data_IF_509333710322
#
_entry.id   IF_509333710322
#
_cell.length_a   1.000
_cell.length_b   1.000
_cell.length_c   1.000
_cell.angle_alpha   90.00
_cell.angle_beta   90.00
_cell.angle_gamma   90.00
#
_symmetry.space_group_name_H-M   'P 1'
#
loop_
_entity.id
_entity.type
_entity.pdbx_description
1 polymer ?
#
# COMPACT_ATOMS: atom_id res chain seq x y z
N UNK A 1 12.18 -23.23 18.69
CA UNK A 1 11.46 -22.34 19.36
C UNK A 1 10.69 -21.86 17.73
N UNK A 2 8.94 -21.76 17.41
CA UNK A 2 8.74 -20.94 16.18
C UNK A 2 9.23 -19.53 16.49
N UNK A 3 9.52 -18.76 15.07
CA UNK A 3 9.74 -17.41 15.11
C UNK A 3 8.25 -16.71 15.87
N UNK A 4 8.50 -15.80 16.68
CA UNK A 4 7.59 -15.08 17.11
C UNK A 4 7.67 -13.66 16.40
N UNK A 5 6.76 -12.87 16.21
CA UNK A 5 6.49 -11.65 15.77
C UNK A 5 5.63 -10.74 16.59
N UNK A 6 5.99 -9.10 16.59
CA UNK A 6 5.53 -8.49 17.53
C UNK A 6 4.71 -7.36 16.79
N UNK A 7 3.17 -7.63 16.42
CA UNK A 7 3.18 -6.39 15.25
C UNK A 7 2.04 -5.65 16.20
N UNK A 8 1.96 -4.28 15.98
CA UNK A 8 1.21 -3.38 16.68
C UNK A 8 -0.37 -2.65 15.66
N UNK A 9 -1.18 -3.22 15.83
CA UNK A 9 -2.43 -3.02 15.56
C UNK A 9 -3.58 -2.04 16.05
N UNK A 10 -3.54 -1.32 14.68
CA UNK A 10 -4.01 -0.16 14.61
C UNK A 10 -5.27 -0.03 13.60
N UNK A 11 -6.35 -0.36 13.93
CA UNK A 11 -7.78 -0.12 13.63
C UNK A 11 -8.01 1.28 12.98
N UNK A 12 -7.46 2.11 13.82
CA UNK A 12 -8.05 3.78 13.18
C UNK A 12 -9.34 3.96 13.00
N UNK A 13 -9.77 4.46 11.98
CA UNK A 13 -10.88 4.84 11.66
C UNK A 13 -12.22 4.58 10.76
N UNK A 14 -13.61 4.44 10.92
CA UNK A 14 -14.43 4.21 9.92
C UNK A 14 -14.49 2.26 9.38
N UNK A 15 -14.44 2.20 8.01
CA UNK A 15 -14.33 0.55 7.67
C UNK A 15 -12.89 0.09 7.86
N UNK A 16 -11.58 0.90 8.70
CA UNK A 16 -11.14 0.01 9.45
C UNK A 16 -10.84 -0.84 10.63
N UNK A 17 -11.81 -0.69 11.14
CA UNK A 17 -11.87 -1.15 12.76
C UNK A 17 -13.02 -2.57 12.02
N UNK A 18 -13.82 -2.14 10.68
CA UNK A 18 -14.30 -3.48 10.00
C UNK A 18 -13.63 -4.52 9.73
N UNK A 19 -12.69 -3.81 8.69
CA UNK A 19 -11.67 -4.94 8.06
C UNK A 19 -10.86 -5.59 8.92
N UNK A 20 -10.11 -4.87 10.02
CA UNK A 20 -9.29 -5.44 10.80
C UNK A 20 -9.43 -6.42 11.94
N UNK A 21 -10.82 -6.71 11.97
CA UNK A 21 -10.72 -8.23 12.29
C UNK A 21 -10.70 -9.24 11.51
N UNK A 22 -10.92 -9.16 10.15
CA UNK A 22 -11.24 -10.34 9.23
C UNK A 22 -9.57 -10.07 8.75
N UNK A 23 -9.08 -9.38 8.67
CA UNK A 23 -7.15 -9.43 8.46
C UNK A 23 -6.57 -9.96 9.16
N UNK A 24 -6.75 -9.92 10.31
CA UNK A 24 -6.30 -10.71 12.10
C UNK A 24 -7.13 -11.86 12.27
N UNK A 25 -7.79 -12.56 11.39
CA UNK A 25 -8.84 -13.65 11.62
C UNK A 25 -7.83 -14.52 10.52
N UNK A 26 -7.50 -13.79 9.33
CA UNK A 26 -6.75 -14.82 8.65
C UNK A 26 -5.17 -14.93 8.44
N UNK A 27 -4.84 -13.61 8.74
CA UNK A 27 -2.86 -14.35 9.20
C UNK A 27 -2.69 -14.70 10.73
N UNK A 28 -3.80 -14.86 11.32
CA UNK A 28 -3.93 -15.94 12.48
C UNK A 28 -4.14 -17.32 12.34
N UNK A 29 -4.89 -17.87 11.17
CA UNK A 29 -5.28 -19.02 10.67
C UNK A 29 -3.73 -19.72 10.05
N UNK A 30 -3.02 -18.44 8.75
CA UNK A 30 -1.52 -18.63 8.11
C UNK A 30 -0.38 -18.84 9.48
N UNK A 31 -0.43 -18.05 10.85
CA UNK A 31 0.33 -18.32 11.70
C UNK A 31 0.43 -19.91 12.28
N UNK A 32 -0.94 -20.15 12.88
CA UNK A 32 -1.26 -21.26 13.48
C UNK A 32 -0.93 -22.59 11.50
N UNK A 33 -1.17 -22.71 10.88
CA UNK A 33 -0.91 -23.60 10.10
C UNK A 33 0.82 -23.65 9.78
N UNK A 34 1.44 -22.24 9.66
CA UNK A 34 2.80 -22.85 9.33
C UNK A 34 3.57 -22.37 10.17
N UNK A 35 3.35 -22.47 11.44
CA UNK A 35 4.06 -22.57 12.60
C UNK A 35 4.54 -21.58 13.35
N UNK A 36 4.47 -20.35 13.05
CA UNK A 36 5.05 -19.08 13.75
C UNK A 36 3.87 -18.44 14.57
N UNK A 37 4.40 -17.57 15.48
CA UNK A 37 3.62 -16.45 16.42
C UNK A 37 3.23 -15.42 16.37
N UNK A 38 2.33 -14.74 16.13
CA UNK A 38 1.89 -13.04 16.18
C UNK A 38 1.56 -12.47 17.59
N UNK A 39 2.71 -11.87 18.31
CA UNK A 39 1.70 -11.17 19.47
C UNK A 39 1.79 -9.81 19.21
N UNK A 40 -0.03 -9.85 18.87
CA UNK A 40 -0.90 -8.74 18.61
C UNK A 40 -0.94 -7.78 20.05
N UNK A 41 -0.34 -6.22 19.50
CA UNK A 41 -0.20 -5.36 20.59
C UNK A 41 -1.45 -4.62 20.36
N UNK A 42 -2.87 -4.28 20.67
CA UNK A 42 -3.96 -3.20 20.08
C UNK A 42 -3.34 -1.73 20.92
N UNK A 43 -3.67 -0.90 19.91
CA UNK A 43 -3.48 0.69 19.89
C UNK A 43 -4.34 1.39 19.36
N UNK A 44 -4.68 2.37 20.37
CA UNK A 44 -6.08 3.45 20.36
C UNK A 44 -5.97 4.42 19.73
N UNK A 45 -4.88 5.05 19.10
CA UNK A 45 -4.46 5.92 19.03
C UNK A 45 -3.88 6.06 17.44
N UNK A 46 -3.81 7.44 17.00
CA UNK A 46 -3.52 7.65 15.32
C UNK A 46 -5.31 7.19 14.75
N UNK A 47 -6.47 8.19 14.98
CA UNK A 47 -7.80 7.91 14.99
C UNK A 47 -8.01 9.21 15.27
N UNK A 48 -9.38 9.59 14.70
CA UNK A 48 -10.19 10.80 14.37
C UNK A 48 -10.44 10.79 15.99
N UNK A 49 -11.45 9.71 16.91
CA UNK A 49 -11.77 9.07 17.87
C UNK A 49 -10.85 9.97 18.75
N UNK A 50 -9.60 9.27 18.77
CA UNK A 50 -8.38 9.67 19.71
C UNK A 50 -7.94 11.14 19.40
N UNK A 51 -8.16 11.86 18.57
CA UNK A 51 -7.92 13.29 18.43
C UNK A 51 -8.98 13.82 18.64
N UNK A 52 -10.15 13.61 18.72
CA UNK A 52 -11.41 13.92 19.87
C UNK A 52 -11.15 14.70 21.06
N UNK A 53 -10.72 13.26 21.63
CA UNK A 53 -10.47 13.17 22.90
C UNK A 53 -8.93 13.92 23.33
N UNK A 54 -7.80 13.47 22.85
CA UNK A 54 -6.39 14.21 23.17
C UNK A 54 -5.79 15.92 22.31
N UNK A 55 -6.58 16.21 21.27
CA UNK A 55 -6.59 16.94 20.40
C UNK A 55 -4.91 16.89 20.01
N UNK A 56 -4.86 15.78 19.30
CA UNK A 56 -3.41 15.21 18.71
C UNK A 56 -3.91 13.90 18.34
N UNK A 57 -3.69 13.07 16.96
CA UNK A 57 -3.55 12.34 16.32
C UNK A 57 -3.13 11.04 17.11
N UNK A 58 -1.68 11.59 17.59
CA UNK A 58 -0.87 10.03 18.24
C UNK A 58 -0.46 10.83 19.59
N UNK A 59 -0.10 10.23 21.17
CA UNK A 59 0.51 10.84 21.97
C UNK A 59 2.20 11.04 22.01
N UNK A 60 2.57 11.89 21.90
CA UNK A 60 3.97 12.43 22.61
C UNK A 60 4.91 10.91 22.31
N UNK A 61 4.89 10.33 23.20
CA UNK A 61 5.76 9.26 23.19
C UNK A 61 5.59 8.10 21.85
N UNK A 62 4.56 7.68 21.00
CA UNK A 62 4.50 7.13 20.12
C UNK A 62 5.46 6.06 19.76
N UNK A 63 6.83 6.75 19.34
CA UNK A 63 7.98 6.00 18.61
C UNK A 63 8.16 5.45 19.94
N UNK A 64 8.19 5.70 21.13
CA UNK A 64 8.76 4.34 22.47
C UNK A 64 7.38 3.56 22.31
N UNK A 65 6.11 3.46 22.13
CA UNK A 65 4.78 2.86 22.37
C UNK A 65 5.03 1.56 21.10
N UNK A 66 5.95 2.09 19.62
CA UNK A 66 6.26 1.22 19.10
C UNK A 66 7.37 0.59 18.93
N UNK A 67 8.73 0.94 19.93
CA UNK A 67 9.82 0.50 19.88
C UNK A 67 9.69 -1.22 20.12
N UNK A 68 10.05 -1.87 19.57
CA UNK A 68 10.72 -3.37 19.13
C UNK A 68 9.27 -4.06 18.74
N UNK A 69 8.41 -3.29 17.98
CA UNK A 69 7.35 -4.06 16.95
C UNK A 69 8.17 -4.30 15.59
N UNK A 70 7.39 -5.22 15.50
CA UNK A 70 8.15 -5.77 13.99
C UNK A 70 7.53 -5.35 12.68
N UNK A 71 6.37 -4.98 13.26
CA UNK A 71 5.72 -4.06 12.06
C UNK A 71 4.16 -3.64 12.47
N UNK A 72 3.94 -3.03 11.92
CA UNK A 72 2.15 -1.90 11.83
C UNK A 72 1.28 -2.47 10.80
N UNK A 73 0.04 -2.75 11.69
CA UNK A 73 -0.73 -3.18 10.84
C UNK A 73 -1.83 -2.56 11.21
N UNK A 74 -2.37 -1.55 9.82
CA UNK A 74 -3.24 -0.71 10.01
C UNK A 74 -4.37 -0.81 9.15
N UNK A 75 -5.59 -0.18 9.65
CA UNK A 75 -6.79 -0.38 8.97
C UNK A 75 -6.90 1.20 7.83
N UNK A 76 -7.27 1.76 8.35
CA UNK A 76 -7.43 3.63 7.97
C UNK A 76 -7.59 4.68 8.49
N UNK A 77 -7.41 5.60 8.14
CA UNK A 77 -7.47 6.86 9.17
C UNK A 77 -8.23 7.61 8.14
N UNK A 78 -8.89 8.62 8.80
CA UNK A 78 -9.58 10.02 7.92
C UNK A 78 -11.02 10.14 8.57
N UNK A 79 -11.45 10.88 9.23
CA UNK A 79 -13.55 11.51 9.77
C UNK A 79 -13.16 12.98 8.85
N UNK A 80 -13.47 12.94 7.62
CA UNK A 80 -13.68 14.30 7.45
C UNK A 80 -14.63 15.33 8.23
N UNK A 81 -15.98 14.66 8.70
CA UNK A 81 -16.72 15.75 9.51
C UNK A 81 -16.47 15.74 10.91
N UNK A 82 -15.24 15.31 11.52
CA UNK A 82 -14.81 15.86 12.85
C UNK A 82 -13.46 16.36 12.65
N UNK A 83 -12.54 15.89 12.00
CA UNK A 83 -11.12 16.06 12.00
C UNK A 83 -10.53 16.17 9.99
N UNK A 84 -9.99 17.42 10.05
CA UNK A 84 -9.82 17.59 8.25
C UNK A 84 -8.88 16.70 8.41
N UNK A 85 -8.55 16.11 6.64
CA UNK A 85 -8.07 15.38 6.53
C UNK A 85 -6.19 15.33 6.47
N UNK A 86 -5.77 16.81 5.94
CA UNK A 86 -4.56 17.50 5.74
C UNK A 86 -4.24 17.11 7.46
N UNK A 87 -4.87 17.30 8.86
CA UNK A 87 -4.74 16.90 9.88
C UNK A 87 -4.92 15.48 10.62
N UNK A 88 -6.07 14.50 10.01
CA UNK A 88 -5.27 13.25 10.03
C UNK A 88 -4.07 12.75 9.63
N UNK A 89 -4.49 12.83 8.21
CA UNK A 89 -2.95 12.03 7.36
C UNK A 89 -1.65 12.79 8.17
N UNK A 90 -1.72 13.96 8.29
CA UNK A 90 -0.09 14.37 8.27
C UNK A 90 0.01 14.76 10.05
N UNK A 91 -0.78 13.91 10.36
CA UNK A 91 -0.77 14.09 12.10
C UNK A 91 -0.36 12.43 12.81
N UNK A 92 -0.64 11.32 11.63
CA UNK A 92 -0.40 9.92 11.96
C UNK A 92 0.25 9.40 10.44
N UNK A 93 -0.39 9.01 9.39
CA UNK A 93 0.22 7.85 8.67
C UNK A 93 1.53 8.44 7.83
N UNK A 94 1.22 9.85 7.42
CA UNK A 94 2.55 10.61 6.76
C UNK A 94 3.31 10.58 7.90
N UNK A 95 3.33 10.80 8.95
CA UNK A 95 4.50 10.83 10.26
C UNK A 95 4.97 9.61 10.41
N UNK A 96 4.17 8.26 10.40
CA UNK A 96 4.91 6.89 10.36
C UNK A 96 5.92 6.73 9.16
N UNK A 97 5.69 6.97 8.02
CA UNK A 97 6.23 7.20 6.70
C UNK A 97 7.47 7.80 6.85
N UNK A 98 7.31 9.15 7.05
CA UNK A 98 8.57 9.80 7.23
C UNK A 98 9.73 9.43 8.43
N UNK A 99 9.37 9.60 9.83
CA UNK A 99 10.04 8.79 10.83
C UNK A 99 10.41 7.81 11.14
N UNK A 100 9.77 6.23 10.73
CA UNK A 100 10.03 5.00 10.38
C UNK A 100 11.00 4.75 9.31
N UNK A 101 11.49 6.25 8.09
CA UNK A 101 11.80 5.82 7.12
C UNK A 101 11.45 4.49 5.95
N UNK A 102 10.11 4.78 6.17
CA UNK A 102 9.66 3.83 5.42
C UNK A 102 9.43 4.10 4.24
N UNK A 103 10.82 4.28 2.82
CA UNK A 103 11.14 4.89 2.10
C UNK A 103 9.95 4.48 0.76
N UNK A 104 9.97 2.65 0.46
CA UNK A 104 8.96 2.14 -0.48
C UNK A 104 7.31 2.08 -0.08
N UNK A 105 6.67 2.63 -1.23
CA UNK A 105 5.36 1.63 -0.72
C UNK A 105 5.57 0.97 -2.10
N UNK A 106 5.04 -0.10 -1.53
CA UNK A 106 4.85 -1.23 -2.54
C UNK A 106 2.78 -1.53 -2.54
N UNK A 107 2.66 -1.42 -3.82
CA UNK A 107 1.33 -1.54 -4.11
C UNK A 107 1.26 -3.09 -5.60
N UNK A 108 0.83 -4.44 -5.03
CA UNK A 108 0.78 -4.92 -6.09
C UNK A 108 -0.92 -4.69 -6.82
N UNK A 109 -0.75 -4.84 -8.48
CA UNK A 109 -1.94 -4.52 -8.91
C UNK A 109 -2.31 -6.20 -9.70
N UNK A 110 -3.15 -6.86 -9.79
CA UNK A 110 -3.39 -7.98 -10.40
C UNK A 110 -4.80 -8.32 -10.35
N UNK A 111 -5.49 -8.56 -11.70
CA UNK A 111 -6.45 -9.08 -12.07
C UNK A 111 -6.83 -9.99 -11.64
N UNK A 112 -7.87 -10.82 -10.86
CA UNK A 112 -7.95 -12.22 -9.92
C UNK A 112 -9.36 -12.67 -10.78
N UNK A 113 -9.59 -13.88 -10.85
CA UNK A 113 -10.31 -14.75 -11.32
C UNK A 113 -11.60 -14.17 -10.98
N UNK A 114 -12.83 -14.43 -11.13
CA UNK A 114 -14.33 -13.79 -10.60
C UNK A 114 -14.76 -12.88 -10.47
N UNK A 115 -13.45 -11.47 -10.76
CA UNK A 115 -13.18 -10.44 -10.39
C UNK A 115 -13.85 -9.62 -11.55
N UNK A 116 -15.18 -9.08 -11.40
CA UNK A 116 -15.42 -8.13 -12.73
C UNK A 116 -14.38 -7.27 -13.81
N UNK A 117 -14.10 -7.40 -14.67
CA UNK A 117 -12.80 -6.17 -14.95
C UNK A 117 -13.40 -5.29 -15.59
N UNK A 118 -13.09 -3.86 -15.49
CA UNK A 118 -13.87 -3.02 -15.92
C UNK A 118 -13.39 -2.46 -17.65
N UNK A 119 -12.28 -3.31 -17.83
CA UNK A 119 -11.40 -3.62 -19.03
C UNK A 119 -11.76 -4.29 -19.96
N UNK A 120 -12.64 -4.20 -21.00
CA UNK A 120 -13.17 -4.95 -22.08
C UNK A 120 -11.94 -6.23 -22.47
N UNK A 121 -12.35 -7.40 -23.17
CA UNK A 121 -11.57 -8.12 -23.30
C UNK A 121 -10.02 -8.73 -22.45
N UNK A 122 -10.30 -8.13 -21.10
CA UNK A 122 -9.39 -8.97 -20.22
C UNK A 122 -9.57 -10.20 -19.43
N UNK A 123 -9.19 -11.11 -19.00
CA UNK A 123 -8.62 -12.50 -18.34
C UNK A 123 -7.99 -12.26 -17.24
N UNK A 124 -7.79 -13.32 -16.30
CA UNK A 124 -7.03 -13.23 -15.22
C UNK A 124 -5.82 -13.62 -15.03
N UNK A 125 -4.77 -12.94 -15.24
CA UNK A 125 -3.12 -13.03 -15.53
C UNK A 125 -2.72 -12.31 -16.88
N UNK A 126 -3.50 -11.62 -17.21
CA UNK A 126 -3.66 -10.38 -18.45
C UNK A 126 -2.97 -9.11 -17.25
N UNK A 127 -3.45 -8.61 -16.24
CA UNK A 127 -2.80 -7.32 -15.34
C UNK A 127 -2.13 -8.08 -14.29
N UNK A 128 -0.85 -8.31 -14.10
CA UNK A 128 0.34 -8.45 -12.99
C UNK A 128 1.48 -7.98 -12.70
N UNK A 129 1.34 -6.55 -12.11
CA UNK A 129 2.34 -5.91 -11.68
C UNK A 129 2.23 -5.22 -10.44
N UNK A 130 3.74 -4.49 -10.52
CA UNK A 130 3.63 -4.04 -9.04
C UNK A 130 4.08 -2.32 -9.25
N UNK A 131 3.40 -0.89 -8.31
CA UNK A 131 4.11 0.01 -8.01
C UNK A 131 4.65 0.29 -6.92
N UNK A 132 6.51 0.30 -6.97
CA UNK A 132 6.96 0.99 -6.41
C UNK A 132 6.93 2.50 -6.18
N UNK A 133 6.27 3.08 -5.00
CA UNK A 133 6.42 4.41 -5.00
C UNK A 133 7.25 4.77 -4.18
N UNK A 134 7.55 6.14 -4.22
CA UNK A 134 8.62 6.74 -3.15
C UNK A 134 7.70 7.42 -2.26
N UNK A 135 8.05 7.30 -0.93
CA UNK A 135 7.46 7.80 0.35
C UNK A 135 7.61 8.38 1.04
N UNK A 136 8.69 8.97 1.07
CA UNK A 136 9.13 9.42 1.94
C UNK A 136 9.71 11.19 1.62
N UNK A 137 10.11 11.55 0.38
CA UNK A 137 10.68 12.75 -0.10
C UNK A 137 9.23 12.92 -1.80
N UNK A 138 9.55 13.52 -2.35
CA UNK A 138 9.25 13.91 -3.71
C UNK A 138 8.17 15.35 -3.63
N UNK A 139 7.00 15.07 -3.62
CA UNK A 139 6.01 15.90 -3.80
C UNK A 139 4.87 16.30 -2.30
N UNK A 140 4.94 15.22 -1.72
CA UNK A 140 3.99 15.32 -0.36
C UNK A 140 5.39 15.97 0.71
N UNK A 141 5.86 17.70 0.26
CA UNK A 141 6.64 17.78 1.68
C UNK A 141 5.95 19.09 2.08
N UNK A 142 6.47 19.52 3.30
CA UNK A 142 6.22 20.57 3.83
C UNK A 142 6.83 21.84 3.78
N UNK A 143 7.48 21.70 2.77
CA UNK A 143 8.53 23.10 2.19
C UNK A 143 7.66 23.67 1.33
N UNK A 144 7.45 25.38 1.89
CA UNK A 144 7.00 26.05 1.08
C UNK A 144 5.93 27.14 2.05
N UNK A 145 5.09 27.53 1.02
CA UNK A 145 4.22 28.95 2.11
C UNK A 145 3.20 29.51 1.55
N UNK A 146 2.80 30.26 1.75
CA UNK A 146 1.53 31.47 1.48
C UNK A 146 2.32 32.68 1.91
N UNK A 147 2.27 33.85 0.83
CA UNK A 147 2.00 35.28 1.04
C UNK A 147 1.22 35.90 0.55
N UNK A 148 0.43 37.31 1.67
CA UNK A 148 -0.32 38.14 1.07
C UNK A 148 -1.33 37.48 1.06
N UNK A 149 -2.05 36.46 1.97
CA UNK A 149 -3.07 35.36 2.21
C UNK A 149 -4.13 36.09 2.99
N UNK A 150 -5.24 35.63 1.52
CA UNK A 150 -6.28 36.38 1.60
C UNK A 150 -6.84 37.90 1.15
N UNK A 151 -5.49 38.17 0.11
CA UNK A 151 -5.73 39.10 -0.30
C UNK A 151 -5.76 38.96 -2.08
N UNK A 152 -5.81 39.78 -2.66
CA UNK A 152 -5.78 39.39 -4.28
C UNK A 152 -4.48 39.62 -4.91
N UNK A 153 -3.86 39.92 -4.20
CA UNK A 153 -1.64 39.15 -4.55
C UNK A 153 -1.60 38.36 -3.46
N UNK A 154 -2.12 37.45 -3.17
CA UNK A 154 -1.89 36.14 -2.94
C UNK A 154 -1.29 35.20 -3.40
N UNK A 155 -0.12 34.60 -2.86
CA UNK A 155 1.19 33.77 -3.36
C UNK A 155 0.85 32.46 -3.06
N UNK A 156 1.09 31.22 -3.62
CA UNK A 156 1.66 29.96 -2.74
C UNK A 156 2.61 29.35 -3.79
N UNK A 157 3.23 28.80 -2.47
CA UNK A 157 4.26 28.21 -3.02
C UNK A 157 4.47 26.69 -2.00
N UNK A 158 4.46 25.56 -3.10
CA UNK A 158 5.01 24.05 -2.42
C UNK A 158 6.14 23.38 -3.27
N UNK A 159 6.82 23.19 -2.83
CA UNK A 159 7.96 22.89 -3.12
C UNK A 159 8.08 20.84 -3.27
N UNK A 160 8.47 20.67 -4.36
CA UNK A 160 8.85 19.47 -4.60
C UNK A 160 10.87 18.65 -4.22
N UNK A 161 10.61 17.56 -3.64
CA UNK A 161 12.11 17.18 -3.22
C UNK A 161 12.63 16.16 -3.35
N UNK A 162 13.84 16.35 -3.73
CA UNK A 162 14.13 15.03 -3.99
C UNK A 162 16.06 14.99 -4.03
N UNK A 163 16.12 13.67 -3.31
CA UNK A 163 17.16 13.39 -2.90
C UNK A 163 17.85 12.13 -3.40
N UNK A 164 19.22 12.24 -3.83
CA UNK A 164 20.35 11.22 -4.90
C UNK A 164 20.04 9.77 -3.72
N UNK A 165 19.88 10.02 -2.52
CA UNK A 165 19.65 8.92 -1.58
C UNK A 165 18.32 8.28 -1.90
N UNK A 166 17.48 9.04 -1.61
CA UNK A 166 15.88 8.62 -2.04
C UNK A 166 15.34 7.88 -3.08
N UNK A 167 16.11 8.67 -4.15
CA UNK A 167 15.76 8.55 -5.80
C UNK A 167 16.63 6.98 -5.78
N UNK A 168 17.40 6.73 -5.39
CA UNK A 168 18.89 5.92 -5.82
C UNK A 168 18.25 4.16 -5.52
N UNK A 169 17.72 4.28 -3.58
CA UNK A 169 17.24 3.24 -3.02
C UNK A 169 15.78 2.96 -3.24
N UNK A 170 14.96 3.53 -3.99
CA UNK A 170 13.88 3.21 -4.52
C UNK A 170 14.30 2.62 -5.63
N UNK A 171 15.00 2.91 -6.13
CA UNK A 171 14.92 2.57 -7.87
C UNK A 171 15.86 1.14 -7.81
N UNK A 172 16.73 1.30 -6.96
CA UNK A 172 17.48 -0.22 -6.68
C UNK A 172 16.59 -1.20 -6.11
N UNK A 173 15.44 -0.95 -5.24
CA UNK A 173 14.32 -1.76 -4.73
C UNK A 173 13.97 -2.00 -6.36
N UNK A 174 13.78 -1.35 -6.92
CA UNK A 174 12.35 -1.81 -7.80
C UNK A 174 13.32 -2.41 -9.12
N UNK A 175 14.26 -2.21 -9.12
CA UNK A 175 14.90 -3.19 -10.25
C UNK A 175 15.19 -4.46 -9.05
N UNK A 176 15.55 -4.51 -8.17
CA UNK A 176 15.92 -5.96 -7.33
C UNK A 176 14.39 -6.76 -7.42
N UNK A 177 13.56 -6.17 -7.25
CA UNK A 177 11.53 -6.75 -7.32
C UNK A 177 11.82 -7.10 -8.81
N UNK A 178 12.07 -6.59 -9.77
CA UNK A 178 11.97 -6.91 -11.08
C UNK A 178 12.65 -8.03 -11.86
N UNK A 179 14.08 -8.35 -11.09
CA UNK A 179 15.03 -9.25 -11.32
C UNK A 179 14.71 -10.67 -10.92
N UNK A 180 13.48 -10.30 -10.09
CA UNK A 180 12.80 -11.77 -9.03
C UNK A 180 11.63 -12.31 -10.35
N UNK A 181 11.27 -11.05 -10.87
CA UNK A 181 10.02 -11.68 -11.83
C UNK A 181 10.43 -11.73 -13.26
N UNK A 182 9.28 -13.03 -13.55
CA UNK A 182 9.96 -13.57 -14.94
C UNK A 182 10.19 -12.28 -16.29
N UNK A 183 9.21 -11.17 -16.28
CA UNK A 183 9.61 -10.26 -17.28
C UNK A 183 10.46 -9.33 -17.08
N UNK A 184 10.97 -9.26 -15.46
CA UNK A 184 12.32 -8.36 -15.62
C UNK A 184 12.36 -6.90 -16.35
N UNK A 185 11.71 -6.51 -16.35
CA UNK A 185 11.33 -5.01 -16.94
C UNK A 185 10.89 -4.12 -15.40
N UNK A 186 11.40 -3.05 -15.62
CA UNK A 186 11.26 -1.41 -14.84
C UNK A 186 10.46 -0.15 -15.97
N UNK A 187 9.40 -0.05 -15.75
CA UNK A 187 9.09 1.57 -16.55
C UNK A 187 9.15 2.60 -15.25
N UNK A 188 9.82 3.27 -15.51
CA UNK A 188 9.63 4.42 -14.81
C UNK A 188 8.59 5.84 -15.21
N UNK A 189 7.94 6.21 -14.30
CA UNK A 189 6.88 7.40 -14.08
C UNK A 189 7.99 8.14 -14.17
N UNK A 190 7.80 9.07 -15.51
CA UNK A 190 8.42 10.79 -15.22
C UNK A 190 7.67 11.48 -15.69
N UNK A 191 7.63 12.62 -15.76
CA UNK A 191 7.22 13.76 -17.10
C UNK A 191 9.01 15.18 -17.17
N UNK A 192 10.17 14.16 -17.80
CA UNK A 192 10.91 14.84 -17.84
C UNK A 192 10.30 16.01 -19.79
N UNK A 193 9.32 15.95 -20.25
CA UNK A 193 9.38 17.09 -21.10
C UNK A 193 8.57 18.17 -20.62
N UNK A 194 8.30 18.32 -19.54
CA UNK A 194 7.03 19.56 -18.99
C UNK A 194 7.66 19.92 -17.28
N UNK A 195 8.86 19.16 -16.78
CA UNK A 195 9.46 19.44 -15.56
C UNK A 195 10.49 19.77 -16.07
N UNK A 196 11.56 20.50 -15.95
CA UNK A 196 12.36 20.73 -16.64
C UNK A 196 14.11 20.36 -15.87
N UNK A 197 13.58 20.54 -14.99
CA UNK A 197 14.67 20.29 -13.41
C UNK A 197 14.67 18.75 -13.15
N UNK A 198 13.89 18.82 -12.09
CA UNK A 198 13.53 17.52 -11.19
C UNK A 198 13.76 16.23 -11.72
N UNK A 199 12.83 16.30 -13.00
CA UNK A 199 12.31 15.33 -13.78
C UNK A 199 13.53 14.24 -14.73
N UNK A 200 14.02 15.17 -15.78
CA UNK A 200 15.65 15.00 -16.49
C UNK A 200 16.66 14.67 -15.81
N UNK A 201 16.73 14.74 -14.07
CA UNK A 201 17.52 14.77 -12.98
C UNK A 201 16.90 12.97 -12.33
N UNK A 202 15.80 12.78 -12.12
CA UNK A 202 14.81 11.93 -12.11
C UNK A 202 15.29 10.32 -13.01
N UNK A 203 15.04 11.05 -14.54
CA UNK A 203 15.47 9.68 -15.26
C UNK A 203 16.80 9.84 -15.07
N UNK A 204 17.69 10.81 -15.12
CA UNK A 204 19.18 10.01 -15.12
C UNK A 204 19.76 9.07 -13.53
N UNK A 205 19.01 9.35 -12.77
CA UNK A 205 19.30 8.52 -11.84
C UNK A 205 18.76 7.16 -11.86
N UNK A 206 17.64 7.24 -12.76
CA UNK A 206 17.22 5.82 -13.37
C UNK A 206 18.17 4.79 -13.99
N UNK A 207 18.56 6.04 -15.11
CA UNK A 207 19.40 4.78 -16.00
C UNK A 207 21.08 4.85 -15.36
N UNK A 208 21.58 5.61 -14.26
CA UNK A 208 22.73 4.97 -13.23
C UNK A 208 22.39 4.46 -12.90
N UNK A 209 21.50 3.80 -12.02
CA UNK A 209 20.95 2.26 -11.53
C UNK A 209 20.90 1.34 -12.42
N UNK A 210 20.33 1.62 -13.47
CA UNK A 210 20.02 0.58 -14.61
C UNK A 210 21.28 -0.07 -15.27
N UNK A 211 22.37 0.10 -15.17
CA UNK A 211 23.82 -0.12 -15.63
C UNK A 211 24.58 -0.87 -14.54
N UNK A 212 23.52 -1.02 -13.22
CA UNK A 212 23.93 -2.30 -12.35
C UNK A 212 23.30 -3.05 -12.64
N UNK A 213 22.28 -3.51 -13.38
CA UNK A 213 21.00 -4.66 -13.72
C UNK A 213 21.09 -5.20 -15.25
N UNK A 214 22.11 -5.33 -15.67
CA UNK A 214 21.94 -5.68 -17.42
C UNK A 214 21.10 -6.80 -17.52
N UNK A 215 20.59 -7.47 -16.77
CA UNK A 215 19.56 -8.62 -17.02
C UNK A 215 18.27 -7.57 -17.09
N UNK A 216 17.90 -6.45 -16.28
CA UNK A 216 16.32 -5.70 -16.36
C UNK A 216 16.41 -4.79 -17.70
N UNK A 217 15.58 -4.87 -18.18
CA UNK A 217 14.92 -3.65 -18.96
C UNK A 217 14.80 -2.70 -18.30
N UNK A 218 14.88 -1.47 -19.11
CA UNK A 218 14.06 0.03 -18.56
C UNK A 218 13.48 0.58 -19.28
N UNK A 219 11.89 1.06 -19.39
CA UNK A 219 11.48 1.93 -20.36
C UNK A 219 11.37 3.50 -19.19
N UNK A 220 11.25 4.29 -19.93
CA UNK A 220 10.56 5.56 -19.33
C UNK A 220 9.44 5.71 -20.10
N UNK A 221 8.46 6.34 -19.03
CA UNK A 221 7.24 6.90 -19.99
C UNK A 221 6.69 8.19 -19.31
N UNK A 222 6.17 9.28 -19.71
CA UNK A 222 5.38 10.25 -19.24
C UNK A 222 4.08 9.91 -18.45
N UNK A 223 4.13 10.07 -17.53
CA UNK A 223 2.75 10.19 -16.29
C UNK A 223 1.48 10.53 -17.62
N UNK A 224 0.98 10.94 -18.29
CA UNK A 224 -0.20 11.49 -18.93
C UNK A 224 -0.16 10.34 -19.67
N UNK A 225 0.81 9.69 -20.74
CA UNK A 225 0.82 8.05 -21.56
C UNK A 225 0.89 7.28 -20.75
N UNK A 226 1.42 7.48 -19.74
CA UNK A 226 1.16 6.10 -18.74
C UNK A 226 -0.21 5.61 -18.05
N UNK A 227 -0.53 6.91 -18.22
CA UNK A 227 -2.03 6.64 -16.94
C UNK A 227 -2.90 5.98 -18.24
N UNK A 228 -2.79 6.65 -19.49
CA UNK A 228 -3.51 6.19 -20.88
C UNK A 228 -3.35 4.58 -21.11
N UNK A 229 -2.01 4.36 -20.78
CA UNK A 229 -1.41 3.04 -21.27
C UNK A 229 -1.68 2.00 -19.70
N UNK A 230 -2.29 2.28 -18.43
CA UNK A 230 -3.10 1.25 -17.67
C UNK A 230 -4.33 1.09 -17.94
N UNK A 231 -5.23 1.65 -19.21
CA UNK A 231 -5.84 1.67 -19.20
C UNK A 231 -6.09 0.63 -20.48
N UNK A 232 -5.39 1.25 -21.10
CA UNK A 232 -4.88 0.70 -22.78
C UNK A 232 -4.41 -0.76 -23.29
N UNK A 233 -3.01 -0.85 -22.06
CA UNK A 233 -2.26 -1.64 -22.44
C UNK A 233 -1.54 -2.33 -21.09
N UNK A 234 -2.58 -2.32 -19.94
CA UNK A 234 -2.33 -2.60 -18.20
C UNK A 234 -1.29 -4.04 -18.58
N UNK A 235 -1.61 -5.08 -19.36
CA UNK A 235 -0.41 -6.47 -19.55
C UNK A 235 0.69 -6.34 -19.46
N UNK A 236 1.05 -4.83 -20.32
CA UNK A 236 2.38 -4.53 -20.73
C UNK A 236 3.38 -4.57 -19.15
N UNK A 237 2.80 -4.03 -17.94
CA UNK A 237 3.56 -3.06 -17.13
C UNK A 237 4.43 -4.48 -15.94
N UNK A 238 5.42 -4.86 -15.80
CA UNK A 238 6.00 -5.59 -14.25
C UNK A 238 6.32 -5.29 -13.13
N UNK A 239 7.03 -3.54 -13.33
CA UNK A 239 7.63 -3.13 -12.27
C UNK A 239 7.17 -1.72 -12.55
N UNK A 240 6.67 -0.66 -11.65
CA UNK A 240 6.46 0.45 -12.34
C UNK A 240 6.96 1.41 -10.63
N UNK A 241 7.92 2.07 -11.03
CA UNK A 241 8.71 2.72 -10.19
C UNK A 241 8.05 4.26 -10.52
N UNK A 242 7.77 5.20 -9.93
CA UNK A 242 7.38 6.58 -9.58
C UNK A 242 7.55 7.32 -8.12
N UNK A 243 7.95 8.50 -8.15
CA UNK A 243 7.55 9.36 -7.22
C UNK A 243 6.58 9.40 -6.56
N UNK A 244 6.66 10.21 -5.45
CA UNK A 244 5.42 10.15 -4.40
C UNK A 244 3.87 10.24 -5.13
N UNK A 245 3.96 10.90 -5.66
CA UNK A 245 2.68 11.87 -6.12
C UNK A 245 2.09 11.08 -7.90
N UNK A 246 3.34 10.99 -8.47
CA UNK A 246 3.40 9.59 -9.44
C UNK A 246 2.95 8.40 -9.31
N UNK A 247 3.00 7.92 -8.34
CA UNK A 247 2.83 6.62 -7.37
C UNK A 247 2.01 6.86 -6.59
N UNK A 248 1.11 7.76 -6.13
CA UNK A 248 0.06 7.70 -5.65
C UNK A 248 -1.59 7.28 -6.67
N UNK A 249 -1.27 8.26 -7.57
CA UNK A 249 -2.04 8.41 -8.69
C UNK A 249 -2.11 6.82 -9.36
N UNK A 250 -0.85 6.24 -9.64
CA UNK A 250 -0.94 5.45 -10.22
C UNK A 250 -1.36 4.03 -9.49
N UNK A 251 -1.21 3.97 -8.23
CA UNK A 251 -1.74 2.92 -7.30
C UNK A 251 -2.90 2.58 -6.95
N UNK A 252 -3.73 4.28 -6.98
CA UNK A 252 -5.11 4.18 -7.01
C UNK A 252 -5.82 4.02 -8.41
N UNK A 253 -5.22 4.10 -9.83
CA UNK A 253 -5.59 3.56 -11.21
C UNK A 253 -5.40 2.66 -11.05
N UNK A 254 -4.58 1.53 -10.68
CA UNK A 254 -3.91 0.15 -11.25
C UNK A 254 -5.14 -0.84 -10.81
N UNK A 255 -5.98 -1.09 -9.13
CA UNK A 255 -6.75 -1.52 -9.13
C UNK A 255 -8.12 -1.13 -9.60
N UNK A 256 -8.48 0.33 -9.89
CA UNK A 256 -9.92 0.75 -10.47
C UNK A 256 -9.80 -0.31 -12.08
N UNK A 257 -8.72 -0.40 -12.27
CA UNK A 257 -8.63 -1.39 -14.34
C UNK A 257 -8.94 -2.43 -13.71
N UNK A 258 -8.62 -3.06 -12.48
CA UNK A 258 -9.23 -4.42 -11.90
C UNK A 258 -10.18 -5.18 -11.75
N UNK A 259 -10.81 -3.72 -11.22
CA UNK A 259 -12.49 -4.13 -10.40
C UNK A 259 -12.35 -3.41 -9.47
N UNK A 260 -11.92 -3.24 -7.99
CA UNK A 260 -12.12 -2.24 -6.91
C UNK A 260 -10.90 -2.04 -6.56
N UNK A 261 -10.91 -1.26 -5.11
CA UNK A 261 -9.33 -0.52 -5.01
C UNK A 261 -10.02 -1.39 -3.42
N UNK A 262 -11.43 -2.31 -3.31
CA UNK A 262 -11.43 -2.76 -2.02
C UNK A 262 -10.42 -3.98 -2.37
N UNK A 263 -9.73 -4.62 -3.32
CA UNK A 263 -8.61 -5.68 -2.97
C UNK A 263 -7.37 -4.88 -2.93
N UNK A 264 -6.89 -4.03 -3.24
CA UNK A 264 -5.54 -3.10 -3.05
C UNK A 264 -5.14 -2.93 -1.85
N UNK A 265 -3.66 -3.54 -2.10
CA UNK A 265 -3.16 -3.77 -0.35
C UNK A 265 -2.23 -2.70 -0.40
N UNK A 266 -1.44 -2.57 0.67
CA UNK A 266 -0.08 -1.44 0.38
C UNK A 266 0.78 -2.00 1.68
N UNK A 267 1.97 -1.64 1.67
CA UNK A 267 3.17 -1.96 2.31
C UNK A 267 3.80 -0.78 1.85
N UNK A 268 3.99 0.01 2.93
CA UNK A 268 4.95 1.00 3.48
C UNK A 268 6.11 0.49 4.22
N UNK A 269 7.01 0.68 3.53
CA UNK A 269 8.38 -0.52 3.79
C UNK A 269 9.89 0.42 4.52
N UNK A 270 9.86 -0.41 5.43
CA UNK A 270 11.59 0.34 5.51
C UNK A 270 12.47 -1.17 4.94
N UNK A 271 12.70 -1.20 3.91
CA UNK A 271 13.48 -2.62 3.85
C UNK A 271 15.01 -2.68 4.94
N UNK A 272 15.47 -1.56 4.80
CA UNK A 272 16.96 -2.06 6.20
C UNK A 272 16.25 -2.82 7.63
N UNK A 273 15.00 -2.47 8.06
CA UNK A 273 14.34 -3.06 8.81
C UNK A 273 15.03 -2.17 10.24
N UNK A 274 15.20 -1.02 10.10
CA UNK A 274 15.24 -0.25 11.05
C UNK A 274 14.45 0.41 12.25
N UNK A 275 13.95 0.10 11.35
CA UNK A 275 12.52 0.74 12.12
C UNK A 275 10.86 -0.45 11.40
N UNK A 276 9.65 -0.40 12.36
CA UNK A 276 8.89 -1.11 11.96
C UNK A 276 8.19 -0.13 10.41
N UNK A 277 8.02 -1.77 9.89
CA UNK A 277 7.25 -1.34 8.41
C UNK A 277 5.75 -1.36 8.64
N UNK A 278 5.24 -0.71 7.71
CA UNK A 278 3.47 -0.40 7.96
C UNK A 278 2.52 -1.16 6.80
N UNK A 279 1.71 -2.22 7.34
CA UNK A 279 0.80 -2.67 6.52
C UNK A 279 -0.68 -2.52 6.35
N UNK A 280 -1.28 -1.95 5.27
CA UNK A 280 -2.33 -1.49 5.16
C UNK A 280 -2.97 -1.43 4.15
N UNK A 281 -4.85 -1.27 3.85
CA UNK A 281 -4.59 -1.25 2.39
C UNK A 281 -5.20 -0.10 2.19
N UNK A 282 -4.77 0.07 0.44
CA UNK A 282 -4.85 1.48 -0.12
C UNK A 282 -6.53 2.36 0.07
N UNK A 283 -6.98 1.92 0.37
CA UNK A 283 -8.49 2.06 0.41
C UNK A 283 -8.82 3.36 1.53
N UNK A 284 -9.43 4.43 2.68
CA UNK A 284 -9.55 4.94 3.24
C UNK A 284 -10.74 4.33 3.93
N UNK A 285 -11.05 5.07 5.03
CA UNK A 285 -11.75 5.40 6.21
C UNK A 285 -13.61 4.60 5.66
N UNK A 286 -14.01 5.35 4.57
CA UNK A 286 -15.20 4.97 3.86
C UNK A 286 -16.20 5.36 4.78
N UNK A 287 -16.64 6.45 5.37
CA UNK A 287 -17.81 7.13 6.15
C UNK A 287 -19.08 6.65 6.09
N UNK A 288 -19.04 6.50 4.61
CA UNK A 288 -20.77 6.51 3.90
C UNK A 288 -21.00 4.88 4.13
N UNK A 289 -19.81 3.98 3.74
CA UNK A 289 -20.68 2.59 4.44
C UNK A 289 -20.17 2.08 5.86
N UNK A 290 -19.26 2.76 6.59
CA UNK A 290 -19.11 2.32 7.99
C UNK A 290 -20.39 2.24 8.63
N UNK A 291 -20.29 1.08 9.36
CA UNK A 291 -21.62 0.20 9.95
C UNK A 291 -22.37 -0.72 9.61
N UNK A 292 -21.95 -0.61 8.06
CA UNK A 292 -23.20 -1.52 7.28
C UNK A 292 -22.57 -2.72 7.33
N UNK A 293 -21.23 -2.98 7.85
CA UNK A 293 -20.47 -4.66 7.59
C UNK A 293 -20.47 -4.84 6.31
N UNK A 294 -20.39 -4.10 5.17
CA UNK A 294 -20.28 -4.55 3.90
C UNK A 294 -19.13 -3.67 2.94
N UNK A 295 -17.95 -3.59 4.02
CA UNK A 295 -16.76 -3.35 3.34
C UNK A 295 -16.09 -4.76 2.91
N UNK A 296 -15.22 -4.95 1.39
CA UNK A 296 -14.57 -5.83 1.73
C UNK A 296 -13.43 -5.94 2.45
N UNK A 297 -13.19 -6.92 3.31
CA UNK A 297 -12.07 -7.23 3.55
C UNK A 297 -10.43 -7.62 2.85
N UNK A 298 -10.95 -7.76 1.68
CA UNK A 298 -9.41 -8.61 1.32
C UNK A 298 -8.33 -7.67 1.12
N UNK A 299 -8.73 -6.46 0.78
CA UNK A 299 -7.30 -5.49 0.79
C UNK A 299 -6.47 -5.47 2.06
N UNK A 300 -7.50 -5.32 3.08
CA UNK A 300 -6.82 -5.21 4.83
C UNK A 300 -6.00 -7.41 5.18
N UNK A 301 -6.19 -8.16 3.94
CA UNK A 301 -6.04 -9.30 4.39
C UNK A 301 -4.62 -9.82 3.56
N UNK A 302 -4.97 -8.98 2.76
CA UNK A 302 -3.54 -9.06 1.29
C UNK A 302 -2.43 -8.03 2.27
N UNK A 303 -2.50 -7.49 2.62
CA UNK A 303 -1.70 -6.35 3.23
C UNK A 303 -1.19 -7.58 4.80
N UNK A 304 -2.30 -7.66 4.97
CA UNK A 304 -1.73 -8.90 5.98
C UNK A 304 -0.60 -9.99 5.39
N UNK A 305 -0.78 -10.48 4.01
CA UNK A 305 -0.50 -11.59 3.37
C UNK A 305 1.63 -11.10 3.38
N UNK A 306 1.36 -9.59 2.71
CA UNK A 306 2.75 -8.47 2.36
C UNK A 306 3.33 -8.65 3.85
N UNK A 307 2.32 -8.43 4.95
CA UNK A 307 3.13 -8.49 6.25
C UNK A 307 4.26 -9.76 6.68
N UNK A 308 3.39 -11.17 6.44
CA UNK A 308 3.87 -11.69 7.05
C UNK A 308 4.91 -12.66 5.43
N UNK A 309 5.31 -12.01 4.66
CA UNK A 309 6.40 -12.06 3.18
C UNK A 309 7.36 -11.51 4.27
N UNK A 310 7.00 -10.04 4.39
CA UNK A 310 8.52 -9.15 4.88
C UNK A 310 8.39 -9.59 6.16
N UNK A 311 8.55 -10.07 7.05
CA UNK A 311 8.70 -10.38 8.08
C UNK A 311 9.78 -11.51 8.24
N UNK A 312 9.46 -12.45 7.08
CA UNK A 312 10.44 -13.35 7.11
C UNK A 312 11.49 -13.25 5.92
N UNK A 313 11.34 -12.09 5.00
CA UNK A 313 12.73 -11.79 4.11
C UNK A 313 12.21 -12.57 2.68
N UNK A 314 10.62 -12.58 2.60
CA UNK A 314 10.34 -13.60 1.35
C UNK A 314 10.89 -14.44 1.48
N UNK A 315 11.18 -15.33 2.74
CA UNK A 315 11.64 -16.44 2.41
C UNK A 315 10.73 -17.80 3.53
N UNK A 316 10.44 -19.19 3.46
CA UNK A 316 10.41 -20.26 4.77
C UNK A 316 8.70 -20.07 5.08
N UNK A 317 8.30 -19.94 6.57
CA UNK A 317 7.07 -19.75 6.59
C UNK A 317 6.13 -18.28 6.13
N UNK A 318 6.81 -17.43 6.30
CA UNK A 318 6.12 -16.43 6.17
C UNK A 318 5.74 -16.09 4.59
N UNK A 319 6.64 -16.39 3.29
CA UNK A 319 6.24 -16.50 2.03
C UNK A 319 5.52 -17.74 1.72
N UNK A 320 5.52 -19.12 2.23
CA UNK A 320 4.18 -20.15 2.40
C UNK A 320 2.71 -19.18 2.97
N UNK A 321 3.17 -18.38 4.11
CA UNK A 321 1.23 -17.90 4.40
C UNK A 321 1.27 -16.82 3.30
N UNK A 322 1.79 -16.02 3.03
CA UNK A 322 1.53 -15.36 1.86
C UNK A 322 1.10 -16.18 0.41
N UNK A 323 1.69 -16.81 0.10
CA UNK A 323 1.09 -17.27 -1.10
C UNK A 323 -0.17 -18.17 -0.94
N UNK A 324 -0.57 -18.91 0.54
CA UNK A 324 -1.88 -19.30 1.03
C UNK A 324 -2.69 -18.72 0.99
N UNK A 325 -2.20 -17.03 1.71
CA UNK A 325 -3.44 -16.22 1.63
C UNK A 325 -3.81 -15.93 0.44
N UNK A 326 -2.83 -15.31 -0.51
CA UNK A 326 -3.55 -15.23 -2.43
C UNK A 326 -4.37 -16.09 -2.98
N UNK A 327 -3.71 -17.43 -2.59
CA UNK A 327 -4.23 -18.62 -3.32
C UNK A 327 -6.02 -18.49 -2.59
N UNK A 328 -5.80 -18.41 -1.21
CA UNK A 328 -7.38 -18.25 -0.85
C UNK A 328 -7.95 -16.91 -0.96
N UNK A 329 -7.80 -16.20 -1.14
CA UNK A 329 -8.23 -15.15 -1.62
C UNK A 329 -8.98 -15.42 -3.31
N UNK A 330 -8.02 -15.69 -4.06
CA UNK A 330 -8.09 -16.47 -5.54
C UNK A 330 -9.58 -17.15 -5.64
N UNK A 331 -9.64 -18.26 -4.87
CA UNK A 331 -10.30 -19.42 -4.43
C UNK A 331 -11.57 -18.74 -4.22
N UNK A 332 -11.87 -17.81 -3.02
CA UNK A 332 -12.76 -17.21 -2.62
C UNK A 332 -13.63 -15.83 -3.70
N UNK A 333 -13.11 -15.52 -4.31
CA UNK A 333 -13.39 -14.17 -5.57
C UNK A 333 -13.78 -15.30 -6.40
N UNK A 334 -13.07 -16.26 -6.58
CA UNK A 334 -13.77 -17.58 -7.57
C UNK A 334 -15.34 -18.19 -7.64
N UNK A 335 -15.61 -18.84 -6.58
CA UNK A 335 -16.58 -19.67 -6.03
C UNK A 335 -17.16 -19.02 -4.87
N UNK A 336 -16.61 -18.52 -3.96
CA UNK A 336 -16.95 -18.08 -2.43
C UNK A 336 -18.06 -16.71 -2.45
N UNK A 337 -18.14 -16.65 -1.33
CA UNK A 337 -19.15 -15.26 -0.66
C UNK A 337 -18.11 -13.43 -1.27
N UNK A 338 -18.91 -12.72 -2.19
CA UNK A 338 -18.36 -11.21 -2.67
C UNK A 338 -19.20 -10.52 -1.66
N UNK A 339 -18.59 -9.44 -1.62
CA UNK A 339 -19.44 -7.98 -1.17
C UNK A 339 -20.17 -7.01 -2.09
N UNK A 340 -20.40 -6.32 -2.10
CA UNK A 340 -21.68 -5.67 -3.09
C UNK A 340 -20.43 -4.63 -3.77
N UNK A 341 -19.62 -4.52 -3.69
CA UNK A 341 -18.30 -3.67 -4.41
C UNK A 341 -17.94 -4.89 -6.02
N UNK A 342 -17.84 -5.95 -4.99
CA UNK A 342 -17.83 -7.07 -6.57
C UNK A 342 -19.31 -7.56 -7.04
N UNK A 343 -20.44 -6.97 -6.72
CA UNK A 343 -21.68 -7.35 -7.20
C UNK A 343 -22.33 -8.39 -6.36
N UNK A 344 -21.26 -8.99 -5.05
CA UNK A 344 -22.24 -10.22 -4.40
C UNK A 344 -23.62 -9.13 -3.58
N UNK A 345 -23.63 -10.35 -2.56
CA UNK A 345 -24.29 -9.61 -1.25
C UNK A 345 -23.78 -10.16 0.32
N UNK A 346 -22.65 -10.88 -0.30
CA UNK A 346 -21.79 -11.34 1.40
C UNK A 346 -21.68 -9.70 2.17
N UNK A 347 -21.58 -10.19 3.52
CA UNK A 347 -21.00 -8.85 4.40
C UNK A 347 -19.36 -9.22 4.57
N UNK A 348 -18.62 -8.62 5.09
CA UNK A 348 -17.25 -8.00 5.73
C UNK A 348 -16.97 -9.29 6.47
N UNK A 349 -17.64 -10.26 7.25
CA UNK A 349 -17.37 -10.85 8.11
C UNK A 349 -17.41 -12.31 7.38
N UNK A 350 -18.35 -12.60 6.15
CA UNK A 350 -18.72 -13.46 5.33
C UNK A 350 -17.37 -13.68 4.70
N UNK A 351 -16.95 -13.05 4.20
CA UNK A 351 -15.97 -13.38 3.35
C UNK A 351 -14.45 -13.37 4.04
N UNK A 352 -14.33 -12.06 4.68
CA UNK A 352 -13.11 -12.97 6.30
C UNK A 352 -12.83 -14.55 6.13
N UNK A 353 -14.42 -14.80 7.31
CA UNK A 353 -14.46 -16.55 7.23
C UNK A 353 -14.13 -17.36 6.53
N UNK A 354 -14.73 -17.21 4.80
CA UNK A 354 -14.17 -17.89 4.11
C UNK A 354 -12.82 -18.29 3.25
N UNK A 355 -12.51 -16.70 3.57
CA UNK A 355 -11.08 -17.09 3.32
C UNK A 355 -9.70 -17.55 4.12
N UNK A 356 -10.10 -17.43 6.20
CA UNK A 356 -9.68 -17.96 6.41
C UNK A 356 -9.76 -19.42 6.48
N UNK A 357 -11.23 -19.87 6.46
CA UNK A 357 -10.90 -21.34 6.25
C UNK A 357 -10.43 -21.90 4.88
N UNK A 358 -10.18 -21.43 4.07
CA UNK A 358 -9.72 -22.19 3.13
C UNK A 358 -8.11 -21.85 3.54
N UNK A 359 -7.50 -20.64 3.83
CA UNK A 359 -6.08 -21.03 4.37
C UNK A 359 -5.67 -22.26 5.40
N UNK A 360 -7.28 -22.35 6.40
CA UNK A 360 -6.45 -23.42 7.74
C UNK A 360 -6.77 -25.02 6.74
N UNK A 361 -7.31 -24.93 5.62
CA UNK A 361 -7.41 -26.37 4.89
C UNK A 361 -7.16 -26.88 3.75
N UNK A 362 -6.04 -25.67 3.07
CA UNK A 362 -5.12 -26.25 2.04
C UNK A 362 -4.19 -26.65 2.90
#
# INVERSE_FOLDING_TARGET
>A
MNPAFRIAIIPGDGIGKEVMPEGLRVIQAAAERFGFELECHHIEWASCDYYEQHGQMMPDDWKTQLKGMDAIFFGAVGWPATVPDHVSLWGSLLKFRREFDQYINLRPVRLFEGVPCPLAHRKPGDIDYYVVRENTEGEYTSLGGIMYEGTDREVVIQESVYSRKGAERLLKFAFDLAKSRARKHVTLATKSNGIAISMPWWDKRADEVARQYPDVTLDKQHIDILTARFVLQPGRFDVVAATNLFGDILSDLGPATTGTIGLAPSANRNPDRTFPSLFEPVHGSAPDIYGKNIANPIAMIWSGALMLDFLTQGQGAGRAAHDAIVAAIEAVLKDGPRTPDLGGTANTTQVGEAIAAHVASA
#
